data_IF_882876454300
#
_entry.id   IF_882876454300
#
_cell.length_a   1.000
_cell.length_b   1.000
_cell.length_c   1.000
_cell.angle_alpha   90.00
_cell.angle_beta   90.00
_cell.angle_gamma   90.00
#
_symmetry.space_group_name_H-M   'P 1'
#
loop_
_entity.id
_entity.type
_entity.pdbx_description
1 polymer ?
#
# COMPACT_ATOMS: atom_id res chain seq x y z
N UNK A 1 21.19 -17.74 -17.40
CA UNK A 1 21.30 -18.66 -16.55
C UNK A 1 19.85 -18.85 -15.87
N UNK A 2 18.90 -18.37 -16.09
CA UNK A 2 17.40 -18.75 -16.17
C UNK A 2 16.70 -19.57 -16.72
N UNK A 3 16.61 -20.36 -17.58
CA UNK A 3 16.72 -21.32 -18.22
C UNK A 3 17.16 -22.94 -17.67
N UNK A 4 18.17 -22.85 -16.81
CA UNK A 4 19.08 -23.95 -16.24
C UNK A 4 17.57 -24.32 -14.79
N UNK A 5 17.93 -22.54 -14.40
CA UNK A 5 16.97 -23.02 -13.02
C UNK A 5 15.62 -23.21 -13.12
N UNK A 6 14.72 -22.86 -14.19
CA UNK A 6 13.30 -23.62 -14.29
C UNK A 6 13.38 -24.82 -14.56
N UNK A 7 14.15 -25.82 -15.39
CA UNK A 7 14.10 -26.96 -15.18
C UNK A 7 14.58 -27.72 -14.28
N UNK A 8 15.91 -27.38 -13.52
CA UNK A 8 16.43 -27.55 -12.09
C UNK A 8 15.05 -28.18 -10.69
N UNK A 9 14.55 -26.94 -11.12
CA UNK A 9 13.16 -26.43 -10.13
C UNK A 9 11.79 -27.22 -10.46
N UNK A 10 11.48 -27.48 -11.90
CA UNK A 10 10.31 -28.39 -12.17
C UNK A 10 10.67 -30.29 -11.80
N UNK A 11 12.17 -30.66 -12.08
CA UNK A 11 12.58 -31.74 -11.53
C UNK A 11 12.30 -32.23 -10.02
N UNK A 12 12.75 -31.06 -9.31
CA UNK A 12 12.34 -31.21 -8.05
C UNK A 12 11.43 -31.35 -7.81
N UNK A 13 10.15 -30.19 -8.43
CA UNK A 13 8.87 -30.67 -8.07
C UNK A 13 8.18 -31.83 -7.79
N UNK A 14 8.77 -31.89 -9.06
CA UNK A 14 8.32 -33.76 -9.97
C UNK A 14 8.65 -35.09 -9.11
N UNK A 15 9.93 -34.77 -8.55
CA UNK A 15 10.35 -35.86 -7.23
C UNK A 15 9.41 -35.45 -5.82
N UNK A 16 9.76 -34.80 -5.78
CA UNK A 16 8.26 -34.21 -4.72
C UNK A 16 6.87 -34.87 -4.31
N UNK A 17 6.42 -34.02 -5.47
CA UNK A 17 4.86 -35.10 -6.27
C UNK A 17 5.11 -36.61 -5.91
N UNK A 18 6.22 -37.05 -6.62
CA UNK A 18 5.99 -38.79 -6.58
C UNK A 18 6.45 -39.31 -5.55
N UNK A 19 7.25 -38.43 -4.47
CA UNK A 19 7.38 -38.86 -2.58
C UNK A 19 5.97 -39.01 -2.31
N UNK A 20 5.29 -37.86 -2.80
CA UNK A 20 4.19 -38.10 -2.11
C UNK A 20 2.96 -39.15 -2.25
N UNK A 21 2.81 -39.12 -3.85
CA UNK A 21 2.37 -40.53 -4.20
C UNK A 21 2.55 -41.79 -3.46
N UNK A 22 4.18 -41.65 -3.57
CA UNK A 22 4.94 -43.20 -2.57
C UNK A 22 4.64 -43.27 -1.23
N UNK A 23 4.28 -41.80 -0.55
CA UNK A 23 3.54 -42.26 0.63
C UNK A 23 1.86 -42.79 0.91
N UNK A 24 1.09 -42.51 -0.09
CA UNK A 24 -0.46 -42.46 -0.31
C UNK A 24 -0.51 -43.53 -0.43
N UNK A 25 0.39 -44.37 -1.73
CA UNK A 25 -0.29 -45.55 -2.00
C UNK A 25 1.33 -46.69 -2.07
N UNK A 26 1.76 -47.06 -0.93
CA UNK A 26 3.17 -47.75 -0.90
C UNK A 26 2.97 -49.00 -1.98
N UNK A 27 1.91 -49.90 -1.92
CA UNK A 27 1.57 -51.26 -2.29
C UNK A 27 1.74 -50.70 -4.00
N UNK A 28 1.64 -49.95 -4.47
CA UNK A 28 1.90 -49.67 -5.92
C UNK A 28 3.79 -49.63 -6.36
N UNK A 29 4.09 -48.99 -5.20
CA UNK A 29 5.49 -48.84 -5.68
C UNK A 29 6.22 -49.88 -5.43
N UNK A 30 6.05 -51.31 -5.09
CA UNK A 30 6.42 -52.41 -4.31
C UNK A 30 6.34 -53.12 -5.73
N UNK A 31 6.12 -53.00 -6.94
CA UNK A 31 6.00 -53.89 -8.02
C UNK A 31 7.36 -53.86 -8.78
N UNK A 32 7.77 -52.48 -8.57
CA UNK A 32 9.16 -52.39 -9.05
C UNK A 32 10.58 -52.74 -8.66
N UNK A 33 10.55 -53.58 -7.55
CA UNK A 33 11.93 -54.36 -7.29
C UNK A 33 11.96 -55.24 -6.29
N UNK A 34 12.64 -56.23 -6.69
CA UNK A 34 12.87 -57.41 -5.99
C UNK A 34 13.94 -56.86 -4.65
N UNK A 35 13.78 -55.82 -3.72
CA UNK A 35 15.02 -55.01 -2.43
C UNK A 35 13.12 -55.31 -1.27
N UNK A 36 14.57 -54.90 -0.29
CA UNK A 36 13.73 -55.03 0.56
C UNK A 36 12.51 -54.44 0.94
N UNK A 37 11.46 -54.24 1.86
CA UNK A 37 10.36 -53.40 1.57
C UNK A 37 10.75 -52.08 2.56
N UNK A 38 10.35 -50.87 1.65
CA UNK A 38 10.90 -49.82 1.75
C UNK A 38 9.65 -49.11 3.44
N UNK A 39 9.94 -49.03 4.11
CA UNK A 39 8.98 -48.80 5.22
C UNK A 39 8.66 -47.38 5.16
N UNK A 40 7.75 -46.85 5.78
CA UNK A 40 7.67 -45.61 6.17
C UNK A 40 8.53 -44.96 7.00
N UNK A 41 9.55 -45.09 7.83
CA UNK A 41 10.39 -44.66 8.21
C UNK A 41 11.67 -44.38 7.20
N UNK A 42 12.02 -44.92 6.49
CA UNK A 42 12.42 -44.97 5.33
C UNK A 42 12.38 -43.82 4.12
N UNK A 43 10.80 -44.01 4.26
CA UNK A 43 10.44 -42.97 3.24
C UNK A 43 10.67 -41.16 4.00
N UNK A 44 10.27 -41.67 5.46
CA UNK A 44 10.52 -39.85 6.05
C UNK A 44 12.04 -39.95 5.74
N UNK A 45 13.50 -40.80 6.26
CA UNK A 45 14.43 -40.64 6.15
C UNK A 45 14.74 -39.56 5.12
N UNK A 46 14.68 -40.68 3.63
CA UNK A 46 14.68 -39.77 2.27
C UNK A 46 14.22 -38.05 2.40
N UNK A 47 12.75 -38.13 3.06
CA UNK A 47 12.44 -36.82 2.83
C UNK A 47 12.98 -35.59 3.96
N UNK A 48 13.76 -35.67 4.82
CA UNK A 48 14.53 -35.19 5.64
C UNK A 48 15.24 -35.16 5.39
N UNK A 49 16.38 -35.74 4.37
CA UNK A 49 17.40 -35.52 3.84
C UNK A 49 17.18 -34.72 2.69
N UNK A 50 16.50 -35.07 2.11
CA UNK A 50 15.80 -33.96 0.54
C UNK A 50 15.58 -32.67 0.78
N UNK A 51 14.87 -32.60 2.41
CA UNK A 51 14.42 -31.22 2.43
C UNK A 51 15.93 -30.46 3.35
N UNK A 52 16.68 -31.27 3.81
CA UNK A 52 18.14 -30.61 4.83
C UNK A 52 19.15 -29.88 2.96
N UNK A 53 18.89 -30.86 2.37
CA UNK A 53 19.39 -30.91 0.98
C UNK A 53 19.16 -29.57 -0.15
N UNK A 54 17.87 -29.64 0.24
CA UNK A 54 17.27 -28.13 -0.41
C UNK A 54 17.43 -26.60 0.79
N UNK A 55 16.95 -26.45 1.43
CA UNK A 55 17.64 -25.90 2.00
C UNK A 55 19.03 -25.27 2.31
N UNK A 56 20.14 -26.04 2.07
CA UNK A 56 21.86 -26.04 1.78
C UNK A 56 21.78 -25.67 0.42
N UNK A 57 21.02 -26.21 -0.13
CA UNK A 57 21.25 -25.37 -1.74
C UNK A 57 20.34 -23.96 -1.82
N UNK A 58 18.99 -23.29 -1.30
CA UNK A 58 19.37 -22.34 -0.87
C UNK A 58 20.01 -21.63 -0.16
N UNK A 59 20.60 -21.92 0.43
CA UNK A 59 21.54 -20.93 1.46
C UNK A 59 22.81 -20.31 1.02
N UNK A 60 23.23 -21.40 -0.05
CA UNK A 60 24.95 -21.45 -0.79
C UNK A 60 24.40 -20.92 -1.95
N UNK A 61 23.41 -21.05 -2.33
CA UNK A 61 22.87 -20.05 -3.75
C UNK A 61 21.83 -19.31 -3.73
N UNK A 62 21.47 -18.41 -2.47
CA UNK A 62 20.74 -17.75 -2.53
C UNK A 62 22.20 -16.25 -2.22
N UNK A 63 21.62 -15.40 -3.77
CA UNK A 63 22.96 -13.90 -3.76
C UNK A 63 23.12 -13.27 -2.69
N UNK A 64 23.96 -13.04 -1.65
CA UNK A 64 24.24 -12.97 -0.78
C UNK A 64 23.01 -11.67 -0.80
N UNK A 65 22.62 -11.14 0.80
CA UNK A 65 21.81 -10.06 0.50
C UNK A 65 22.69 -8.86 0.52
N UNK A 66 23.82 -8.39 -0.38
CA UNK A 66 24.47 -7.31 -0.91
C UNK A 66 23.26 -6.36 -1.01
N UNK A 67 22.95 -5.53 -0.22
CA UNK A 67 23.29 -4.32 -0.55
C UNK A 67 23.89 -3.61 -1.34
N UNK A 68 23.29 -3.80 -2.59
CA UNK A 68 23.21 -3.04 -4.64
C UNK A 68 22.22 -2.72 -5.26
N UNK A 69 21.09 -2.59 -4.33
CA UNK A 69 20.02 -1.48 -5.05
C UNK A 69 20.25 -0.58 -5.24
N UNK A 70 21.43 0.01 -5.37
CA UNK A 70 22.15 1.77 -5.49
C UNK A 70 20.99 2.29 -6.70
N UNK A 71 19.67 2.24 -7.25
CA UNK A 71 19.47 2.96 -7.87
C UNK A 71 20.29 3.79 -8.46
N UNK A 72 20.51 4.26 -9.58
CA UNK A 72 20.95 5.24 -10.26
C UNK A 72 20.58 6.19 -9.15
N UNK A 73 21.73 6.87 -8.42
CA UNK A 73 21.25 8.54 -8.16
C UNK A 73 21.46 8.84 -9.16
N UNK A 74 20.19 9.26 -9.71
CA UNK A 74 19.71 10.51 -10.52
C UNK A 74 20.26 11.63 -9.22
N UNK A 75 21.35 12.14 -9.79
CA UNK A 75 21.70 13.05 -9.39
C UNK A 75 20.21 14.54 -9.33
N UNK A 76 19.44 13.85 -8.48
CA UNK A 76 18.70 14.56 -8.15
C UNK A 76 19.28 16.38 -7.88
N UNK A 77 18.93 16.96 -8.42
CA UNK A 77 18.95 18.64 -8.21
C UNK A 77 18.49 18.49 -6.21
N UNK A 78 19.36 19.22 -6.03
CA UNK A 78 19.09 19.47 -4.60
C UNK A 78 17.86 19.55 -4.55
N UNK A 79 16.86 19.26 -3.78
CA UNK A 79 15.72 19.15 -3.26
C UNK A 79 15.66 20.58 -2.91
N UNK A 80 14.51 21.20 -3.56
CA UNK A 80 14.43 22.50 -3.39
C UNK A 80 13.81 22.62 -1.87
N UNK A 81 14.26 23.77 -1.02
CA UNK A 81 14.08 23.81 0.87
C UNK A 81 12.63 23.91 0.63
N UNK A 82 11.98 22.56 1.55
CA UNK A 82 10.64 22.77 1.77
C UNK A 82 10.12 23.67 2.65
N UNK A 83 9.06 24.40 1.88
CA UNK A 83 8.29 25.51 2.20
C UNK A 83 7.19 24.66 3.46
N UNK A 84 7.07 25.60 4.18
CA UNK A 84 6.08 25.77 5.46
C UNK A 84 5.72 26.95 6.55
N UNK A 85 4.58 26.23 7.41
CA UNK A 85 4.09 27.37 7.90
C UNK A 85 3.83 26.95 9.94
N UNK A 86 3.88 27.43 10.59
CA UNK A 86 3.81 26.99 11.95
C UNK A 86 2.52 27.63 12.24
N UNK A 87 1.56 26.67 12.68
CA UNK A 87 0.26 27.31 12.93
C UNK A 87 -0.39 27.04 14.47
N UNK A 88 0.10 26.18 14.60
CA UNK A 88 0.33 26.00 16.77
C UNK A 88 1.51 25.83 17.11
N UNK A 89 2.12 26.19 18.32
CA UNK A 89 3.13 25.71 19.18
C UNK A 89 2.90 26.10 20.81
N UNK A 90 2.80 24.82 21.10
CA UNK A 90 2.59 24.45 22.66
C UNK A 90 3.51 23.59 23.15
N UNK A 91 3.38 24.23 24.15
CA UNK A 91 4.46 24.15 25.20
C UNK A 91 4.19 23.65 26.66
N UNK A 92 4.71 22.61 27.19
CA UNK A 92 4.47 21.62 28.41
C UNK A 92 6.10 21.89 29.30
N UNK A 93 5.88 22.99 29.96
CA UNK A 93 7.75 23.00 30.66
C UNK A 93 8.83 22.69 29.36
N UNK A 94 9.49 21.61 30.22
CA UNK A 94 10.52 21.18 29.29
C UNK A 94 9.98 19.86 29.03
N UNK A 95 8.87 19.42 28.84
CA UNK A 95 9.11 17.93 28.92
C UNK A 95 8.14 17.84 27.61
N UNK A 96 7.64 18.56 27.14
CA UNK A 96 7.27 18.25 25.93
C UNK A 96 6.67 19.51 25.20
N UNK A 97 6.91 19.63 24.06
CA UNK A 97 6.03 20.57 22.62
C UNK A 97 5.52 20.34 21.85
N UNK A 98 4.45 20.23 21.96
CA UNK A 98 3.43 20.31 20.61
C UNK A 98 3.57 21.26 19.31
N UNK A 99 3.82 20.82 18.16
CA UNK A 99 3.44 22.24 16.63
C UNK A 99 2.78 21.64 15.90
N UNK A 100 1.79 22.30 15.34
CA UNK A 100 0.97 22.01 14.32
C UNK A 100 1.76 23.00 12.66
N UNK A 101 1.87 22.29 11.84
CA UNK A 101 2.66 22.67 10.53
C UNK A 101 1.77 22.50 9.44
N UNK A 102 1.15 23.76 8.44
CA UNK A 102 0.81 23.88 7.42
C UNK A 102 1.56 23.40 6.46
N UNK A 103 1.65 22.33 5.17
CA UNK A 103 2.35 22.30 4.30
C UNK A 103 1.76 22.60 2.91
N UNK A 104 2.27 23.46 2.34
CA UNK A 104 1.37 23.87 0.57
C UNK A 104 1.14 22.70 -0.12
N UNK A 105 2.13 20.91 0.13
CA UNK A 105 2.12 19.99 -0.61
C UNK A 105 2.14 18.87 0.00
N UNK A 106 2.17 17.40 -0.39
CA UNK A 106 2.78 16.56 0.46
C UNK A 106 4.45 16.82 -0.16
N UNK A 107 5.06 15.69 1.21
CA UNK A 107 6.54 15.64 1.08
C UNK A 107 6.85 14.07 1.31
N UNK A 108 8.08 14.01 0.86
CA UNK A 108 8.49 13.00 1.06
C UNK A 108 9.29 12.81 2.61
N UNK A 109 9.21 11.14 3.33
CA UNK A 109 10.21 11.15 4.08
C UNK A 109 11.68 11.95 4.57
N UNK A 110 12.63 12.39 3.85
CA UNK A 110 13.63 13.27 4.02
C UNK A 110 13.53 14.67 4.15
N UNK A 111 12.38 15.25 3.45
CA UNK A 111 12.12 16.59 3.14
C UNK A 111 11.27 16.48 4.86
N UNK A 112 10.47 16.34 5.36
CA UNK A 112 9.90 16.29 6.76
C UNK A 112 11.19 15.96 7.83
N UNK A 113 11.84 14.50 7.68
CA UNK A 113 12.96 14.81 8.37
C UNK A 113 13.99 16.38 8.65
N UNK A 114 13.71 17.21 7.71
CA UNK A 114 14.81 18.37 7.10
C UNK A 114 13.70 19.17 8.13
N UNK A 115 12.39 19.55 7.68
CA UNK A 115 11.72 20.83 8.55
C UNK A 115 11.51 20.07 10.03
N UNK A 116 11.41 18.93 10.43
CA UNK A 116 11.19 18.68 11.69
C UNK A 116 12.92 18.73 12.35
N UNK A 117 14.04 18.53 11.94
CA UNK A 117 15.68 18.91 12.31
C UNK A 117 15.18 20.34 12.56
N UNK A 118 14.89 21.02 11.45
CA UNK A 118 14.71 22.87 11.85
C UNK A 118 14.23 23.35 12.56
N UNK A 119 12.50 22.73 12.61
CA UNK A 119 12.09 23.20 13.54
C UNK A 119 11.97 22.72 15.26
N UNK A 120 13.27 21.62 15.39
CA UNK A 120 13.67 21.42 16.77
C UNK A 120 14.83 22.26 17.22
N UNK A 121 15.43 22.64 15.87
CA UNK A 121 17.21 23.49 16.50
C UNK A 121 16.42 24.85 16.46
N UNK A 122 15.45 25.15 15.67
CA UNK A 122 14.82 26.75 15.97
C UNK A 122 14.80 27.19 17.20
N UNK A 123 14.33 26.39 18.28
CA UNK A 123 14.17 26.30 19.83
C UNK A 123 15.46 26.27 20.46
N UNK A 124 16.00 27.40 21.39
CA UNK A 124 17.08 27.00 21.85
C UNK A 124 16.31 26.19 23.63
N UNK A 125 14.99 25.95 23.78
CA UNK A 125 14.80 24.98 24.73
C UNK A 125 14.55 23.51 24.45
N UNK A 126 15.23 22.72 25.43
CA UNK A 126 15.44 21.54 25.44
C UNK A 126 13.92 20.68 25.66
N UNK A 127 13.38 19.53 24.83
CA UNK A 127 12.70 19.44 25.32
C UNK A 127 12.43 17.91 25.77
N UNK A 128 12.20 17.16 26.45
CA UNK A 128 12.44 15.45 26.69
C UNK A 128 11.45 15.33 25.25
N UNK A 129 10.69 15.42 24.86
CA UNK A 129 9.84 15.07 23.64
C UNK A 129 9.25 16.74 22.44
N UNK A 130 9.43 16.36 21.35
CA UNK A 130 8.71 17.25 20.43
C UNK A 130 7.71 16.35 19.43
N UNK A 131 6.53 16.59 18.95
CA UNK A 131 5.29 16.10 18.61
C UNK A 131 5.07 17.31 17.46
N UNK A 132 5.67 16.55 16.22
CA UNK A 132 5.16 17.91 14.78
C UNK A 132 4.06 16.93 13.88
N UNK A 133 2.86 17.50 13.52
CA UNK A 133 2.18 17.06 13.06
C UNK A 133 1.87 18.39 11.67
N UNK A 134 1.52 17.15 10.87
CA UNK A 134 1.87 18.03 9.27
C UNK A 134 0.13 17.97 8.76
N UNK A 135 -0.03 19.33 8.21
CA UNK A 135 -1.94 19.05 7.82
C UNK A 135 -1.05 19.83 6.44
N UNK A 136 -2.11 19.56 5.34
CA UNK A 136 -1.88 19.91 3.85
C UNK A 136 -2.92 20.93 3.83
N UNK A 137 -2.50 22.34 3.25
CA UNK A 137 -3.26 23.10 2.79
C UNK A 137 -4.48 22.48 1.70
N UNK A 138 -5.13 23.23 2.35
CA UNK A 138 -6.75 22.93 1.42
C UNK A 138 -6.90 21.07 1.30
N UNK A 139 -6.67 20.35 2.03
CA UNK A 139 -6.58 18.99 2.38
C UNK A 139 -8.04 19.08 3.20
N UNK A 140 -9.23 19.38 3.64
CA UNK A 140 -10.20 19.52 4.50
C UNK A 140 -9.78 17.87 5.51
N UNK A 141 -9.03 17.77 5.97
CA UNK A 141 -8.64 16.48 6.77
C UNK A 141 -9.19 16.66 8.61
N UNK A 142 -10.11 16.19 8.91
CA UNK A 142 -9.91 16.32 10.81
C UNK A 142 -8.52 15.95 11.43
N UNK A 143 -7.96 14.57 10.16
CA UNK A 143 -6.47 14.46 11.19
C UNK A 143 -5.66 15.25 10.51
N UNK A 144 -4.39 14.72 10.78
CA UNK A 144 -2.76 15.18 10.35
C UNK A 144 -2.77 14.49 9.08
N UNK A 145 -2.14 15.01 8.29
CA UNK A 145 -2.00 14.12 7.23
C UNK A 145 -0.06 13.38 7.48
N UNK A 146 0.50 13.84 8.29
CA UNK A 146 1.70 13.29 8.64
C UNK A 146 2.21 13.62 10.64
N UNK A 147 3.11 12.69 10.65
CA UNK A 147 3.32 13.64 12.61
C UNK A 147 5.21 13.10 11.81
N UNK A 148 6.02 13.86 12.73
CA UNK A 148 6.86 13.16 13.54
C UNK A 148 7.46 13.41 14.37
N UNK A 149 8.02 12.92 15.22
CA UNK A 149 8.14 12.81 16.88
C UNK A 149 9.64 12.42 17.25
N UNK A 150 10.35 13.52 17.73
CA UNK A 150 11.51 13.43 19.06
C UNK A 150 10.93 12.45 20.03
N UNK A 151 11.51 11.29 20.15
CA UNK A 151 11.03 10.67 21.72
C UNK A 151 11.95 9.38 21.79
N UNK A 152 13.42 9.20 21.79
CA UNK A 152 14.12 10.84 21.71
C UNK A 152 14.85 11.21 20.61
N UNK A 153 14.42 9.72 19.98
CA UNK A 153 15.08 9.73 18.56
C UNK A 153 14.02 10.43 17.38
N UNK A 154 14.44 10.85 16.07
CA UNK A 154 13.47 11.06 15.04
C UNK A 154 12.71 10.04 14.63
N UNK A 155 11.00 10.08 14.61
CA UNK A 155 10.77 9.20 13.54
C UNK A 155 9.86 9.70 13.18
N UNK A 156 9.23 9.24 11.81
CA UNK A 156 8.44 9.97 10.65
C UNK A 156 7.66 9.25 10.53
N UNK A 157 6.07 9.47 10.40
CA UNK A 157 4.91 8.81 10.47
C UNK A 157 3.71 9.11 9.67
N UNK A 158 3.68 8.26 8.42
CA UNK A 158 2.66 9.32 7.80
C UNK A 158 1.28 8.38 8.03
N UNK A 159 0.50 9.76 7.67
CA UNK A 159 -1.19 8.84 8.10
C UNK A 159 -1.88 8.76 6.80
N UNK A 160 -1.76 9.42 5.80
CA UNK A 160 -2.13 9.66 4.47
C UNK A 160 -1.08 9.31 3.41
N UNK A 161 -1.11 8.95 1.95
CA UNK A 161 0.18 9.10 1.30
C UNK A 161 1.21 10.07 0.97
N UNK A 162 2.71 8.97 1.15
CA UNK A 162 3.64 10.10 1.01
C UNK A 162 3.47 10.82 -0.24
N UNK A 163 4.22 11.54 -0.58
CA UNK A 163 4.39 12.51 -1.93
C UNK A 163 4.73 11.33 -3.05
N UNK A 164 5.71 10.76 -2.85
CA UNK A 164 5.94 9.36 -3.85
C UNK A 164 4.57 8.25 -4.55
N UNK A 165 4.30 7.81 -2.87
CA UNK A 165 3.27 6.88 -2.78
C UNK A 165 1.64 7.63 -3.54
N UNK A 166 1.51 8.68 -3.54
CA UNK A 166 0.87 9.77 -3.99
C UNK A 166 0.58 9.56 -5.45
N UNK A 167 2.36 9.90 -6.25
CA UNK A 167 2.06 10.08 -7.49
C UNK A 167 1.91 8.72 -8.37
N UNK A 168 2.86 7.82 -7.63
CA UNK A 168 2.32 5.98 -7.91
C UNK A 168 1.06 6.12 -7.83
N UNK A 169 0.16 6.71 -7.23
CA UNK A 169 -1.71 6.28 -6.96
C UNK A 169 -2.25 7.04 -8.45
N UNK A 170 -1.48 8.11 -8.73
CA UNK A 170 -2.12 8.74 -9.43
C UNK A 170 -1.66 8.03 -11.19
N UNK A 171 -0.98 7.66 -11.04
CA UNK A 171 0.00 6.83 -12.22
C UNK A 171 -0.09 5.59 -12.53
N UNK A 172 -1.46 4.77 -11.67
CA UNK A 172 -2.10 3.31 -11.62
C UNK A 172 -2.62 3.46 -12.77
N UNK A 173 -2.25 2.04 -13.35
CA UNK A 173 -3.60 1.54 -14.48
C UNK A 173 -4.85 1.22 -14.08
N UNK A 174 -5.82 2.23 -14.53
CA UNK A 174 -7.28 1.72 -14.07
C UNK A 174 -7.62 0.76 -14.96
N UNK A 175 -7.93 -1.13 -14.66
CA UNK A 175 -8.21 -1.64 -15.72
C UNK A 175 -9.65 -1.69 -15.37
N UNK A 176 -10.47 -1.31 -16.30
CA UNK A 176 -12.48 -0.73 -16.23
C UNK A 176 -12.70 -1.51 -17.63
N UNK A 177 -13.55 -2.77 -17.41
CA UNK A 177 -14.03 -3.17 -18.46
C UNK A 177 -15.47 -2.57 -18.47
N UNK A 178 -15.51 -1.16 -19.41
CA UNK A 178 -17.25 -0.73 -20.07
C UNK A 178 -16.37 0.93 -20.06
N UNK A 179 -17.59 2.05 -20.43
CA UNK A 179 -17.61 2.93 -20.62
C UNK A 179 -17.36 3.87 -19.04
N UNK A 180 -15.89 4.31 -18.99
CA UNK A 180 -16.09 5.37 -18.32
C UNK A 180 -16.79 6.31 -17.60
N UNK A 181 -17.29 6.61 -16.85
CA UNK A 181 -18.52 8.06 -16.81
C UNK A 181 -17.04 9.03 -16.07
N UNK A 182 -16.82 8.69 -15.28
CA UNK A 182 -15.65 10.03 -14.23
C UNK A 182 -14.92 9.14 -13.09
N UNK A 183 -13.72 9.49 -13.27
CA UNK A 183 -12.66 9.60 -11.96
C UNK A 183 -12.80 10.09 -10.92
N UNK A 184 -12.43 9.62 -9.69
CA UNK A 184 -12.33 10.67 -8.49
C UNK A 184 -11.34 10.63 -7.75
N UNK A 185 -10.33 11.53 -7.03
CA UNK A 185 -9.47 11.34 -5.89
C UNK A 185 -10.45 11.79 -4.77
N UNK A 186 -10.01 10.22 -4.05
CA UNK A 186 -10.93 10.24 -2.50
C UNK A 186 -9.88 10.73 -2.16
N UNK A 187 -9.71 11.36 -0.96
CA UNK A 187 -9.40 11.65 0.49
C UNK A 187 -10.08 11.00 1.29
N UNK A 188 -10.13 9.48 1.15
CA UNK A 188 -10.88 9.04 2.55
C UNK A 188 -9.78 9.23 4.26
N UNK A 189 -9.81 10.11 4.57
CA UNK A 189 -9.86 10.41 5.93
C UNK A 189 -8.62 9.91 6.52
N UNK A 190 -8.04 8.63 5.94
CA UNK A 190 -6.42 7.67 6.47
C UNK A 190 -6.02 7.34 4.72
N UNK A 191 -6.44 6.66 3.90
CA UNK A 191 -6.35 6.17 2.76
C UNK A 191 -7.13 7.02 1.39
N UNK A 192 -6.03 7.82 0.87
CA UNK A 192 -6.29 8.22 -0.63
C UNK A 192 -6.40 7.25 -1.75
N UNK A 193 -7.72 7.22 -1.98
CA UNK A 193 -7.73 6.33 -3.29
C UNK A 193 -8.53 6.52 -5.11
N UNK A 194 -8.46 6.09 -5.80
CA UNK A 194 -9.31 6.54 -6.89
C UNK A 194 -10.81 5.75 -6.95
N UNK A 195 -11.39 6.69 -7.00
CA UNK A 195 -13.39 6.13 -7.77
C UNK A 195 -13.14 5.99 -8.74
N UNK A 196 -13.75 5.00 -9.79
CA UNK A 196 -14.13 5.27 -11.23
C UNK A 196 -15.78 4.70 -10.93
N UNK A 197 -16.67 5.60 -11.56
CA UNK A 197 -17.92 4.97 -11.99
C UNK A 197 -18.18 4.92 -13.20
N UNK A 198 -18.38 3.39 -13.42
CA UNK A 198 -18.55 3.18 -15.16
C UNK A 198 -19.64 2.80 -15.99
N UNK A 199 -20.02 2.22 -16.70
CA UNK A 199 -21.23 1.74 -17.48
C UNK A 199 -20.62 0.68 -18.40
N UNK A 200 -21.16 -1.05 -18.31
CA UNK A 200 -21.27 -2.62 -18.58
C UNK A 200 -22.32 -2.71 -19.11
N UNK A 201 -22.59 -2.60 -20.72
CA UNK A 201 -24.06 -2.57 -21.50
C UNK A 201 -25.13 -1.90 -20.93
N UNK A 202 -25.55 -1.83 -19.99
CA UNK A 202 -26.91 -1.43 -19.32
C UNK A 202 -26.78 -1.02 -17.73
N UNK A 203 -26.08 -1.52 -17.13
CA UNK A 203 -25.62 -1.66 -15.70
C UNK A 203 -24.23 -0.82 -15.45
N UNK A 204 -24.60 -0.11 -14.31
CA UNK A 204 -22.90 0.95 -13.81
C UNK A 204 -22.93 0.08 -12.45
N UNK A 205 -21.45 0.38 -12.33
CA UNK A 205 -20.57 -0.15 -11.34
C UNK A 205 -19.42 0.87 -10.94
N UNK A 206 -19.35 1.05 -9.82
CA UNK A 206 -18.04 1.41 -9.00
C UNK A 206 -17.54 0.73 -8.11
N UNK A 207 -16.02 1.38 -9.43
CA UNK A 207 -14.85 0.38 -8.38
C UNK A 207 -13.78 1.27 -8.14
N UNK A 208 -12.91 0.41 -6.82
CA UNK A 208 -12.08 1.43 -5.64
C UNK A 208 -10.77 1.27 -6.48
N UNK A 209 -10.36 2.25 -6.16
CA UNK A 209 -8.32 1.91 -6.97
C UNK A 209 -7.59 2.42 -5.66
N UNK A 210 -6.87 1.09 -4.81
CA UNK A 210 -6.05 1.36 -3.92
C UNK A 210 -4.42 1.60 -4.27
N UNK A 211 -3.32 1.83 -3.90
CA UNK A 211 -2.09 1.93 -4.28
C UNK A 211 -1.29 0.01 -3.88
N UNK A 212 -2.38 -0.04 -3.01
CA UNK A 212 -2.20 -1.90 -3.01
C UNK A 212 -3.01 -2.95 -3.05
N UNK A 213 -3.95 -2.34 -3.62
CA UNK A 213 -5.14 -3.29 -3.68
C UNK A 213 -6.30 -2.75 -4.48
N UNK A 214 -6.78 -3.52 -5.36
CA UNK A 214 -8.27 -3.43 -6.39
C UNK A 214 -9.29 -3.88 -5.73
N UNK A 215 -10.34 -2.86 -5.39
CA UNK A 215 -11.37 -3.66 -4.85
C UNK A 215 -12.66 -4.60 -6.14
N UNK A 216 -13.31 -5.15 -5.68
CA UNK A 216 -14.23 -5.63 -6.66
C UNK A 216 -14.99 -4.82 -6.77
N UNK A 217 -15.82 -4.41 -8.08
CA UNK A 217 -17.21 -3.38 -8.55
C UNK A 217 -17.86 -3.83 -7.83
N UNK A 218 -18.50 -2.29 -7.47
CA UNK A 218 -20.16 -2.53 -6.57
C UNK A 218 -20.97 -2.39 -7.82
N UNK A 219 -22.55 -3.00 -7.83
CA UNK A 219 -23.22 -2.69 -8.84
C UNK A 219 -23.98 -1.14 -8.39
N UNK A 220 -24.41 -0.21 -9.15
CA UNK A 220 -24.90 0.89 -9.00
C UNK A 220 -26.25 1.35 -9.93
N UNK A 221 -27.35 1.19 -8.97
CA UNK A 221 -28.48 2.52 -9.76
C UNK A 221 -28.55 3.76 -9.87
N UNK A 222 -28.17 4.04 -11.15
CA UNK A 222 -28.37 5.71 -11.43
C UNK A 222 -29.64 5.93 -11.75
N UNK A 223 -30.26 7.47 -10.85
CA UNK A 223 -30.96 8.51 -11.54
C UNK A 223 -30.92 9.73 -11.74
N UNK A 224 -31.19 10.03 -12.94
CA UNK A 224 -29.84 11.40 -12.90
C UNK A 224 -28.79 11.54 -13.13
N UNK A 225 -27.91 12.42 -12.31
CA UNK A 225 -26.50 12.68 -11.49
C UNK A 225 -26.45 11.70 -10.40
N UNK A 226 -27.54 11.18 -9.90
CA UNK A 226 -27.07 10.26 -8.70
C UNK A 226 -26.85 8.68 -9.02
N UNK A 227 -26.21 8.25 -8.25
CA UNK A 227 -25.51 7.13 -8.07
C UNK A 227 -25.89 5.84 -6.81
N UNK A 228 -26.78 5.24 -6.43
CA UNK A 228 -26.95 4.75 -5.52
C UNK A 228 -26.09 2.96 -5.64
N UNK A 229 -25.76 2.48 -4.71
CA UNK A 229 -25.43 0.79 -4.59
C UNK A 229 -26.72 0.03 -4.96
N UNK A 230 -26.67 -1.07 -5.41
CA UNK A 230 -27.87 -1.81 -5.61
C UNK A 230 -28.56 -2.44 -4.70
N UNK A 231 -27.06 -3.09 -3.22
CA UNK A 231 -27.68 -3.20 -2.16
C UNK A 231 -28.31 -2.05 -1.33
N UNK A 232 -29.38 -2.49 -0.92
CA UNK A 232 -30.43 -1.47 -0.16
C UNK A 232 -29.71 -1.27 1.23
N UNK A 233 -28.55 -1.67 1.69
CA UNK A 233 -28.29 -2.27 2.97
C UNK A 233 -27.33 -0.89 3.46
N UNK A 234 -26.90 -0.55 1.78
CA UNK A 234 -25.83 0.30 1.78
C UNK A 234 -26.97 2.24 1.51
N UNK A 235 -26.54 2.79 2.33
CA UNK A 235 -27.17 4.15 2.56
C UNK A 235 -26.54 5.25 1.94
N UNK A 236 -25.27 5.17 1.95
CA UNK A 236 -24.08 5.92 0.89
C UNK A 236 -24.77 6.22 -0.53
N UNK A 237 -25.20 7.08 -0.75
CA UNK A 237 -25.43 7.52 -2.17
C UNK A 237 -23.87 8.74 -2.95
N UNK A 238 -24.16 8.81 -4.17
CA UNK A 238 -22.84 9.45 -4.63
C UNK A 238 -23.79 10.35 -5.78
N UNK A 239 -23.25 11.94 -6.00
CA UNK A 239 -23.61 12.48 -6.57
C UNK A 239 -23.06 12.95 -7.71
N UNK A 240 -23.29 13.42 -8.85
CA UNK A 240 -22.10 14.38 -9.50
C UNK A 240 -22.34 15.67 -9.82
N UNK A 241 -21.80 16.33 -9.10
CA UNK A 241 -22.33 17.73 -9.05
C UNK A 241 -22.20 18.87 -10.01
N UNK A 242 -21.93 20.27 -10.48
CA UNK A 242 -22.11 21.25 -11.70
C UNK A 242 -20.41 20.95 -12.03
N UNK A 243 -19.74 20.95 -11.23
CA UNK A 243 -18.17 20.84 -11.37
C UNK A 243 -17.96 19.64 -11.84
N UNK A 244 -18.35 18.64 -11.36
CA UNK A 244 -18.40 17.16 -12.03
C UNK A 244 -17.46 16.46 -10.64
N UNK A 245 -17.64 17.06 -9.67
CA UNK A 245 -16.97 16.95 -8.80
C UNK A 245 -17.98 15.57 -7.92
N UNK A 246 -17.42 14.58 -7.34
CA UNK A 246 -18.10 13.82 -6.40
C UNK A 246 -18.45 13.41 -5.11
N UNK A 247 -19.68 13.74 -4.97
CA UNK A 247 -20.44 14.30 -3.38
C UNK A 247 -20.45 13.39 -2.89
N UNK A 248 -20.07 12.61 -2.16
CA UNK A 248 -20.35 11.34 -1.05
C UNK A 248 -21.52 11.96 0.17
N UNK A 249 -22.94 11.65 -0.11
CA UNK A 249 -23.93 11.43 0.60
C UNK A 249 -24.41 10.41 1.56
N UNK A 250 -24.30 11.01 3.11
CA UNK A 250 -25.57 10.11 3.87
C UNK A 250 -26.73 10.46 3.50
N UNK A 251 -27.54 9.55 5.08
CA UNK A 251 -29.33 9.62 4.58
C UNK A 251 -29.51 11.28 5.24
N UNK A 252 -28.33 12.20 5.56
CA UNK A 252 -29.22 13.83 6.27
C UNK A 252 -28.13 14.75 5.71
N UNK A 253 -26.78 14.28 5.53
CA UNK A 253 -26.08 15.46 5.09
C UNK A 253 -24.90 15.11 3.43
N UNK A 254 -24.05 15.71 3.27
CA UNK A 254 -22.66 15.41 2.87
C UNK A 254 -21.98 15.14 3.22
N UNK A 255 -21.38 13.99 3.34
CA UNK A 255 -20.44 13.41 4.35
C UNK A 255 -19.24 14.00 3.51
N UNK A 256 -18.52 14.31 2.16
CA UNK A 256 -17.33 14.08 1.59
C UNK A 256 -17.10 14.36 0.23
N UNK A 257 -16.54 15.65 -0.28
CA UNK A 257 -16.28 15.47 -1.52
C UNK A 257 -15.01 15.35 -2.68
N UNK A 258 -15.05 14.03 -3.33
CA UNK A 258 -14.05 13.78 -3.93
C UNK A 258 -13.48 14.66 -5.43
N UNK A 259 -12.20 15.17 -5.80
CA UNK A 259 -12.19 15.94 -6.76
C UNK A 259 -11.87 15.23 -7.68
N UNK A 260 -11.98 15.35 -9.53
CA UNK A 260 -11.75 14.94 -10.06
C UNK A 260 -10.61 14.44 -9.93
N UNK A 261 -10.35 13.53 -11.13
CA UNK A 261 -8.57 13.18 -11.08
C UNK A 261 -8.04 13.79 -12.28
N UNK A 262 -8.47 14.27 -12.83
CA UNK A 262 -7.82 15.52 -14.27
C UNK A 262 -7.28 17.12 -13.37
N UNK A 263 -7.90 17.03 -12.06
CA UNK A 263 -7.46 18.18 -11.33
C UNK A 263 -6.16 18.66 -10.42
N UNK A 264 -5.55 17.08 -11.16
CA UNK A 264 -3.98 16.99 -10.31
C UNK A 264 -2.77 16.50 -11.42
#
# INVERSE_FOLDING_TARGET
>A
MDFIFGLAGLALIALWVLSFIGLLFPAKFQKFKKSAPITRKDVFLVLLFGSIILILLMVFNAPDPESNGTSPVAHSLPEAKPVYEIVADEKRGNITRKIEVELPTRLNKSQLETIANEIKNADSNKYERTFIMYRIKRENSVAAWATTHFDPDLSVKFIGLSADDFKKLLAIKLDIDGEVVGQWLSPNGLTDHIDVIYKKGQQYFKKDFYLDATMKPDEMVKEGNTFRYKDPAETQYFVINSNGDLEYKGSTSLTFLAKKLENY
#
